data_IF_335043729738
#
_entry.id   IF_335043729738
#
_cell.length_a   1.000
_cell.length_b   1.000
_cell.length_c   1.000
_cell.angle_alpha   90.00
_cell.angle_beta   90.00
_cell.angle_gamma   90.00
#
_symmetry.space_group_name_H-M   'P 1'
#
loop_
_entity.id
_entity.type
_entity.pdbx_description
1 polymer ?
#
# COMPACT_ATOMS: atom_id res chain seq x y z
N UNK A 1 -7.43 -10.67 -1.20
CA UNK A 1 -5.80 -11.56 -1.03
C UNK A 1 -5.00 -11.37 -0.51
N UNK A 2 -4.83 -11.13 1.01
CA UNK A 2 -4.26 -10.80 1.80
C UNK A 2 -4.27 -11.99 2.95
N UNK A 3 -5.98 -12.28 2.77
CA UNK A 3 -5.94 -12.56 4.33
C UNK A 3 -6.63 -14.48 3.43
N UNK A 4 -6.50 -14.92 2.17
CA UNK A 4 -6.63 -16.20 1.72
C UNK A 4 -6.27 -17.23 2.42
N UNK A 5 -4.90 -17.24 3.47
CA UNK A 5 -4.95 -18.38 4.01
C UNK A 5 -5.44 -18.35 5.61
N UNK A 6 -5.30 -17.15 5.66
CA UNK A 6 -6.55 -17.07 7.16
C UNK A 6 -7.64 -17.31 6.85
N UNK A 7 -8.43 -16.92 5.72
CA UNK A 7 -9.81 -17.77 5.41
C UNK A 7 -10.02 -19.15 5.52
N UNK A 8 -9.03 -19.42 4.97
CA UNK A 8 -8.63 -20.84 4.63
C UNK A 8 -8.65 -22.11 6.21
N UNK A 9 -8.03 -21.18 6.82
CA UNK A 9 -7.75 -21.81 8.17
C UNK A 9 -8.26 -21.60 9.13
N UNK A 10 -9.61 -20.64 8.88
CA UNK A 10 -10.67 -20.09 9.75
C UNK A 10 -12.11 -21.61 9.41
N UNK A 11 -12.08 -21.23 7.78
CA UNK A 11 -12.88 -22.16 7.23
C UNK A 11 -12.71 -23.72 8.36
N UNK A 12 -11.14 -24.20 7.66
CA UNK A 12 -11.07 -25.69 8.02
C UNK A 12 -11.33 -25.78 9.50
N UNK A 13 -10.94 -24.85 10.14
CA UNK A 13 -11.32 -25.25 12.08
C UNK A 13 -12.63 -25.34 12.43
N UNK A 14 -13.74 -24.10 11.66
CA UNK A 14 -15.08 -24.38 11.87
C UNK A 14 -15.59 -25.62 11.36
N UNK A 15 -15.10 -26.06 10.12
CA UNK A 15 -15.55 -27.57 9.44
C UNK A 15 -15.28 -28.37 10.33
N UNK A 16 -13.91 -28.40 10.85
CA UNK A 16 -13.42 -29.46 12.11
C UNK A 16 -14.49 -29.48 13.48
N UNK A 17 -15.37 -28.08 13.72
CA UNK A 17 -15.79 -28.09 14.56
C UNK A 17 -17.28 -28.40 14.51
N UNK A 18 -18.06 -29.10 13.10
CA UNK A 18 -19.28 -29.33 12.43
C UNK A 18 -19.94 -28.36 12.21
N UNK A 19 -19.46 -27.19 12.33
CA UNK A 19 -20.02 -26.11 11.54
C UNK A 19 -20.38 -26.30 9.68
N UNK A 20 -21.47 -26.00 9.12
CA UNK A 20 -21.75 -26.21 8.06
C UNK A 20 -20.82 -25.43 6.97
N UNK A 21 -20.74 -25.76 5.64
CA UNK A 21 -19.97 -24.66 4.80
C UNK A 21 -20.49 -23.61 4.42
N UNK A 22 -21.99 -23.59 4.28
CA UNK A 22 -23.08 -22.35 4.12
C UNK A 22 -22.77 -21.53 4.64
N UNK A 23 -23.00 -22.01 6.33
CA UNK A 23 -23.09 -21.07 7.40
C UNK A 23 -21.77 -20.32 7.22
N UNK A 24 -20.47 -20.72 6.86
CA UNK A 24 -19.23 -20.46 7.23
C UNK A 24 -19.13 -18.96 5.90
N UNK A 25 -19.31 -19.61 4.95
CA UNK A 25 -19.69 -18.82 3.48
C UNK A 25 -20.46 -17.23 3.62
N UNK A 26 -21.23 -17.51 4.32
CA UNK A 26 -22.40 -16.37 4.23
C UNK A 26 -21.41 -15.46 5.25
N UNK A 27 -21.18 -16.41 6.67
CA UNK A 27 -20.28 -15.53 7.09
C UNK A 27 -19.37 -14.74 7.18
N UNK A 28 -18.54 -15.23 6.18
CA UNK A 28 -17.13 -14.41 5.75
C UNK A 28 -17.25 -13.66 4.37
N UNK A 29 -18.76 -14.12 3.82
CA UNK A 29 -19.07 -12.50 2.42
C UNK A 29 -19.69 -11.66 3.45
N UNK A 30 -20.40 -11.64 4.48
CA UNK A 30 -20.66 -9.98 4.96
C UNK A 30 -19.61 -10.00 6.17
N UNK A 31 -18.84 -10.52 6.43
CA UNK A 31 -17.27 -10.02 7.11
C UNK A 31 -16.77 -8.64 6.72
N UNK A 32 -16.87 -7.01 7.32
CA UNK A 32 -15.92 -6.37 6.80
C UNK A 32 -15.07 -6.26 7.84
N UNK A 33 -13.74 -6.10 7.10
CA UNK A 33 -12.41 -6.45 7.47
C UNK A 33 -12.23 -4.72 8.14
N UNK A 34 -12.15 -4.69 9.62
CA UNK A 34 -12.05 -3.15 10.06
C UNK A 34 -10.57 -2.96 10.59
N UNK A 35 -9.60 -3.74 10.43
CA UNK A 35 -8.30 -3.48 10.02
C UNK A 35 -7.33 -3.30 8.92
N UNK A 36 -7.93 -2.21 8.16
CA UNK A 36 -7.76 -1.99 7.10
C UNK A 36 -6.17 -2.03 6.43
N UNK A 37 -5.64 -3.58 6.30
CA UNK A 37 -4.53 -3.11 5.34
C UNK A 37 -4.98 -2.28 3.79
N UNK A 38 -5.72 -2.33 3.56
CA UNK A 38 -6.38 -1.42 2.57
C UNK A 38 -7.59 -1.04 3.32
N UNK A 39 -7.08 0.78 2.67
CA UNK A 39 -8.22 2.01 3.39
C UNK A 39 -8.62 2.92 2.03
N UNK A 40 -9.89 2.88 2.11
CA UNK A 40 -10.21 4.34 0.56
C UNK A 40 -10.13 5.54 1.09
N UNK A 41 -9.69 6.53 0.49
CA UNK A 41 -9.56 8.01 0.82
C UNK A 41 -9.73 8.95 -0.48
N UNK A 42 -10.11 10.15 -0.23
CA UNK A 42 -9.54 10.79 -1.54
C UNK A 42 -8.97 12.13 -0.89
N UNK A 43 -8.21 12.89 -1.89
CA UNK A 43 -7.61 13.77 -2.01
C UNK A 43 -7.62 14.69 -3.14
N UNK A 44 -8.34 15.85 -2.84
CA UNK A 44 -8.70 16.38 -4.05
C UNK A 44 -10.02 15.92 -4.01
N UNK A 45 -9.43 15.36 -6.09
CA UNK A 45 -10.21 14.59 -6.84
C UNK A 45 -10.12 13.51 -7.18
N UNK A 46 -8.73 13.09 -6.55
CA UNK A 46 -8.30 11.64 -6.29
C UNK A 46 -8.94 10.53 -5.75
N UNK A 47 -9.44 9.41 -6.31
CA UNK A 47 -9.57 8.58 -5.65
C UNK A 47 -8.47 7.78 -4.94
N UNK A 48 -8.25 7.52 -3.43
CA UNK A 48 -6.91 6.89 -3.50
C UNK A 48 -7.23 5.60 -2.46
N UNK A 49 -6.24 4.64 -2.96
CA UNK A 49 -6.25 3.10 -2.29
C UNK A 49 -5.22 3.20 -1.29
N UNK A 50 -4.76 3.41 0.13
CA UNK A 50 -4.32 3.06 0.73
C UNK A 50 -3.57 2.21 1.21
N UNK A 51 -2.60 0.91 0.48
CA UNK A 51 -1.99 -0.06 1.01
C UNK A 51 -1.03 -0.60 2.27
N UNK A 52 -1.59 -0.79 3.12
CA UNK A 52 -0.44 -0.82 4.50
C UNK A 52 0.15 -2.00 4.54
N UNK A 53 0.94 -2.20 5.15
CA UNK A 53 2.25 -3.23 5.13
C UNK A 53 2.70 -2.94 6.54
N UNK A 54 3.20 -4.04 7.54
CA UNK A 54 4.39 -4.28 8.25
C UNK A 54 5.43 -3.63 7.83
N UNK A 55 6.66 -2.88 8.64
CA UNK A 55 7.61 -3.10 8.24
C UNK A 55 8.25 -4.31 7.84
N UNK A 56 9.36 -4.07 7.08
CA UNK A 56 10.30 -5.19 7.02
C UNK A 56 9.68 -6.84 6.35
N UNK A 57 8.59 -6.01 5.28
CA UNK A 57 7.49 -7.81 5.55
C UNK A 57 8.05 -6.78 3.86
N UNK A 58 8.67 -7.89 3.05
CA UNK A 58 8.57 -7.53 1.85
C UNK A 58 7.50 -8.20 0.81
N UNK A 59 6.97 -9.10 1.26
CA UNK A 59 6.05 -10.24 0.62
C UNK A 59 4.85 -9.25 0.41
N UNK A 60 4.45 -8.70 2.06
CA UNK A 60 3.27 -7.73 2.06
C UNK A 60 3.60 -6.57 0.79
N UNK A 61 4.64 -6.12 0.67
CA UNK A 61 4.89 -5.26 -0.40
C UNK A 61 4.68 -5.63 -1.52
N UNK A 62 5.24 -6.62 -1.81
CA UNK A 62 5.04 -6.99 -3.17
C UNK A 62 3.55 -7.41 -3.72
N UNK A 63 2.81 -7.67 -2.56
CA UNK A 63 1.40 -7.85 -2.81
C UNK A 63 0.65 -6.84 -2.82
N UNK A 64 0.88 -6.01 -2.53
CA UNK A 64 0.21 -5.06 -2.77
C UNK A 64 0.91 -4.12 -3.94
N UNK A 65 2.45 -4.17 -4.84
CA UNK A 65 2.37 -4.10 -6.02
C UNK A 65 2.00 -4.39 -6.84
N UNK A 66 1.66 -5.79 -6.78
CA UNK A 66 0.84 -7.06 -7.60
C UNK A 66 -0.34 -6.49 -7.67
N UNK A 67 -1.15 -5.84 -6.95
CA UNK A 67 -2.36 -5.64 -6.90
C UNK A 67 -2.34 -4.53 -7.68
N UNK A 68 -1.42 -3.49 -7.43
CA UNK A 68 -1.62 -2.12 -8.83
C UNK A 68 -1.37 -2.85 -9.84
N UNK A 69 -0.20 -3.01 -9.85
CA UNK A 69 -0.13 -4.03 -11.52
C UNK A 69 -0.75 -4.50 -12.25
N UNK A 70 -2.21 -5.41 -11.60
CA UNK A 70 -3.02 -6.04 -11.96
C UNK A 70 -4.24 -5.06 -12.28
N UNK A 71 -4.36 -3.81 -12.14
CA UNK A 71 -5.40 -3.02 -12.57
C UNK A 71 -5.00 -2.68 -13.73
N UNK A 72 -5.99 -1.74 -14.59
CA UNK A 72 -6.05 -1.38 -15.68
C UNK A 72 -6.28 0.13 -15.91
N UNK A 73 -6.54 1.14 -14.79
CA UNK A 73 -6.76 2.34 -14.70
C UNK A 73 -5.65 3.22 -14.26
N UNK A 74 -5.57 3.96 -15.55
CA UNK A 74 -4.24 4.73 -15.39
C UNK A 74 -3.95 5.67 -13.67
N UNK A 75 -2.87 5.47 -13.27
CA UNK A 75 -2.88 6.20 -11.70
C UNK A 75 -1.11 6.16 -11.38
N UNK A 76 -1.78 7.24 -10.38
CA UNK A 76 -0.40 7.79 -9.55
C UNK A 76 -0.05 7.09 -8.28
N UNK A 77 1.26 6.01 -8.00
CA UNK A 77 1.99 5.84 -6.82
C UNK A 77 2.96 6.32 -6.40
N UNK A 78 2.29 6.43 -5.18
CA UNK A 78 2.83 7.30 -4.01
C UNK A 78 3.55 6.20 -2.77
N UNK A 79 5.16 5.99 -3.09
CA UNK A 79 5.68 5.23 -1.92
C UNK A 79 6.29 6.10 -1.00
N UNK A 80 5.46 5.46 0.81
CA UNK A 80 6.17 6.51 1.82
C UNK A 80 7.01 5.07 2.49
N UNK A 81 8.50 5.64 2.74
CA UNK A 81 8.73 4.91 4.28
C UNK A 81 9.50 6.23 4.98
N UNK A 82 8.37 6.25 6.05
CA UNK A 82 9.01 7.66 6.75
C UNK A 82 9.74 7.11 7.85
N UNK A 83 9.22 5.59 9.07
CA UNK A 83 9.63 4.75 9.99
C UNK A 83 10.05 3.79 9.64
N UNK A 84 11.42 3.22 9.82
CA UNK A 84 11.94 1.92 9.78
C UNK A 84 11.35 0.77 10.72
N UNK A 85 11.40 0.76 11.98
CA UNK A 85 11.50 0.07 12.71
C UNK A 85 10.91 0.75 14.15
N UNK A 86 10.09 0.51 14.82
CA UNK A 86 9.40 1.13 16.21
C UNK A 86 10.54 0.05 17.00
N UNK A 87 10.61 -0.89 17.03
CA UNK A 87 10.88 -2.17 18.05
C UNK A 87 12.54 -2.20 18.53
N UNK A 88 13.11 -1.83 17.38
CA UNK A 88 14.91 -1.88 17.64
C UNK A 88 15.43 -0.51 17.61
N UNK A 89 15.06 0.39 17.24
CA UNK A 89 15.58 2.20 17.05
C UNK A 89 16.92 1.83 15.86
N UNK A 90 16.16 0.90 15.14
CA UNK A 90 17.20 0.54 13.59
C UNK A 90 17.08 1.63 12.54
N UNK A 91 17.98 2.22 11.59
CA UNK A 91 17.72 3.26 10.21
C UNK A 91 18.06 1.96 9.18
N UNK A 92 17.24 0.21 9.14
CA UNK A 92 17.85 -0.33 8.60
C UNK A 92 17.04 -0.28 7.59
N UNK A 93 17.55 -0.11 6.25
CA UNK A 93 16.45 0.00 4.84
C UNK A 93 16.71 -1.52 4.11
N UNK A 94 17.65 -2.26 4.39
CA UNK A 94 17.78 -3.21 3.69
C UNK A 94 16.78 -4.30 2.78
N UNK A 95 15.83 -4.34 3.36
CA UNK A 95 14.53 -5.19 3.41
C UNK A 95 14.14 -4.42 2.08
N UNK A 96 14.37 -3.29 1.86
CA UNK A 96 13.31 -2.72 0.43
C UNK A 96 14.74 -3.14 -1.30
N UNK A 97 15.59 -3.60 -0.51
CA UNK A 97 16.10 -4.97 -1.48
C UNK A 97 15.71 -5.83 -1.80
N UNK A 98 14.79 -6.43 -1.06
CA UNK A 98 13.89 -7.66 -1.14
C UNK A 98 12.65 -7.60 -1.81
N UNK A 99 12.11 -5.95 -2.36
CA UNK A 99 10.97 -6.02 -3.05
C UNK A 99 11.10 -6.06 -4.36
N UNK A 100 10.21 -6.25 -5.24
CA UNK A 100 10.62 -6.03 -6.75
C UNK A 100 9.46 -5.12 -7.28
N UNK A 101 10.21 -3.89 -6.64
CA UNK A 101 9.54 -2.75 -7.78
C UNK A 101 9.44 -3.00 -9.25
N UNK A 102 10.02 -3.33 -9.57
CA UNK A 102 9.91 -3.79 -11.30
C UNK A 102 8.53 -4.28 -11.98
N UNK A 103 7.48 -4.92 -10.77
CA UNK A 103 6.05 -4.99 -10.83
C UNK A 103 5.19 -3.66 -11.29
N UNK A 104 5.68 -2.66 -10.81
CA UNK A 104 5.54 -1.34 -10.99
C UNK A 104 5.65 -0.63 -12.57
N UNK A 105 6.50 -1.19 -13.72
CA UNK A 105 6.81 -0.79 -15.04
C UNK A 105 5.70 -1.10 -15.53
N UNK A 106 4.62 -0.99 -15.44
CA UNK A 106 3.49 -1.69 -16.40
C UNK A 106 2.85 0.01 -17.18
N UNK A 107 1.96 0.13 -17.92
CA UNK A 107 1.92 0.93 -18.98
C UNK A 107 0.38 2.25 -18.32
N UNK A 108 -0.15 1.33 -17.71
CA UNK A 108 -0.94 2.13 -16.99
C UNK A 108 -0.42 3.26 -15.74
N UNK A 109 1.00 2.78 -14.98
CA UNK A 109 1.26 3.39 -13.62
C UNK A 109 2.00 4.96 -14.20
N UNK A 110 1.49 5.94 -14.51
CA UNK A 110 1.76 6.81 -14.98
C UNK A 110 3.26 7.51 -14.63
N UNK A 111 2.91 7.69 -13.10
CA UNK A 111 4.14 8.35 -12.28
C UNK A 111 4.10 7.61 -10.63
N UNK A 112 5.35 7.57 -10.64
CA UNK A 112 5.74 6.93 -9.17
C UNK A 112 6.33 8.31 -7.63
N UNK A 113 5.96 8.59 -7.23
CA UNK A 113 6.18 9.45 -6.30
C UNK A 113 7.24 8.60 -4.75
N UNK A 114 8.09 8.95 -4.14
CA UNK A 114 8.72 8.29 -3.59
C UNK A 114 9.05 9.20 -2.45
N UNK A 115 8.55 9.47 -1.03
CA UNK A 115 8.71 10.36 -0.10
C UNK A 115 8.99 9.63 1.00
N UNK A 116 8.95 10.56 2.40
CA UNK A 116 9.12 10.47 3.45
C UNK A 116 10.65 10.09 3.92
N UNK A 117 10.92 9.77 4.89
CA UNK A 117 12.53 10.21 5.81
C UNK A 117 13.54 9.53 4.66
N UNK A 118 13.43 8.30 4.56
CA UNK A 118 13.80 7.14 3.79
C UNK A 118 13.53 7.45 2.22
N UNK A 119 13.57 8.18 2.15
CA UNK A 119 13.08 8.36 -0.16
C UNK A 119 14.45 8.31 -0.47
N UNK A 120 15.60 8.85 0.01
CA UNK A 120 16.79 8.17 -0.62
C UNK A 120 17.04 7.17 -1.12
N UNK A 121 17.36 6.34 0.06
CA UNK A 121 17.30 5.03 0.48
C UNK A 121 16.22 4.06 -0.93
N UNK A 122 15.09 4.55 -0.90
CA UNK A 122 14.04 3.90 -2.04
C UNK A 122 14.74 4.83 -3.53
N UNK A 123 14.82 5.52 -3.56
CA UNK A 123 15.65 6.81 -4.80
C UNK A 123 16.83 5.54 -5.21
N UNK A 124 17.37 5.37 -4.29
CA UNK A 124 18.71 4.17 -4.62
C UNK A 124 18.35 3.04 -5.00
N UNK A 125 17.21 2.42 -4.39
CA UNK A 125 16.54 1.18 -5.03
C UNK A 125 15.67 1.63 -5.87
N UNK A 126 15.35 2.57 -6.88
CA UNK A 126 14.12 2.40 -7.79
C UNK A 126 15.59 2.69 -9.11
N UNK A 127 16.64 3.00 -8.83
CA UNK A 127 17.86 3.04 -9.97
C UNK A 127 17.97 2.00 -10.76
N UNK A 128 17.55 0.18 -9.85
CA UNK A 128 18.38 -0.38 -10.40
C UNK A 128 16.71 -1.00 -10.70
N UNK A 129 15.77 -0.92 -10.89
CA UNK A 129 14.80 -0.89 -11.35
C UNK A 129 14.46 -0.28 -13.54
N UNK A 130 13.68 -1.00 -13.97
CA UNK A 130 13.24 -0.47 -14.92
C UNK A 130 12.01 0.57 -14.98
N UNK A 131 11.55 1.02 -14.01
CA UNK A 131 10.54 1.78 -13.75
C UNK A 131 10.94 3.32 -14.38
N UNK A 132 11.02 4.22 -14.70
CA UNK A 132 11.23 5.05 -15.58
C UNK A 132 10.75 6.59 -15.06
N UNK A 133 9.25 6.42 -14.67
CA UNK A 133 9.07 7.84 -14.44
C UNK A 133 8.51 7.70 -13.01
N UNK A 134 9.84 8.23 -12.11
CA UNK A 134 9.55 7.77 -10.56
C UNK A 134 10.30 9.14 -10.41
N UNK A 135 10.24 10.10 -9.19
CA UNK A 135 10.43 11.22 -8.52
C UNK A 135 10.36 11.15 -7.13
N UNK A 136 11.25 12.07 -6.64
CA UNK A 136 11.64 11.88 -5.22
C UNK A 136 10.95 13.31 -4.29
N UNK A 137 9.86 13.11 -3.74
CA UNK A 137 9.16 14.52 -2.95
C UNK A 137 9.36 14.30 -1.89
N UNK A 138 10.66 15.34 -1.21
CA UNK A 138 11.42 14.75 0.35
C UNK A 138 9.46 14.86 1.29
N UNK A 139 8.78 15.84 1.30
CA UNK A 139 7.73 15.52 2.34
C UNK A 139 6.60 15.13 2.05
N UNK A 140 6.12 14.52 2.94
CA UNK A 140 4.64 13.33 2.80
C UNK A 140 3.65 14.66 2.31
N UNK A 141 3.21 15.82 3.04
CA UNK A 141 2.27 16.65 2.76
C UNK A 141 3.18 17.42 1.39
N UNK A 142 3.82 17.70 0.79
CA UNK A 142 4.22 18.11 -0.10
C UNK A 142 4.02 17.21 -1.37
N UNK A 143 4.39 16.05 -0.84
CA UNK A 143 3.82 14.82 -1.93
C UNK A 143 2.51 15.05 -2.42
N UNK A 144 1.76 15.04 -1.37
CA UNK A 144 0.15 14.57 -1.24
C UNK A 144 -0.42 16.34 -1.98
N UNK A 145 0.30 17.68 -1.92
CA UNK A 145 -0.10 18.68 -2.46
C UNK A 145 0.41 18.34 -4.18
N UNK A 146 1.48 18.16 -4.43
CA UNK A 146 1.88 17.46 -5.89
C UNK A 146 0.92 16.64 -6.96
N UNK A 147 0.35 15.72 -5.93
CA UNK A 147 -0.98 14.92 -6.51
C UNK A 147 -2.14 15.25 -6.50
N UNK A 148 -2.74 16.06 -5.42
CA UNK A 148 -3.71 17.21 -5.35
C UNK A 148 -3.69 17.77 -7.21
N UNK A 149 -2.72 18.64 -7.48
CA UNK A 149 -2.76 19.42 -8.41
C UNK A 149 -2.26 19.30 -9.25
N UNK A 150 -2.45 17.56 -9.65
CA UNK A 150 -2.21 16.60 -10.29
C UNK A 150 -3.87 16.59 -11.57
N UNK A 151 -3.49 15.98 -12.26
CA UNK A 151 -4.87 15.62 -13.02
C UNK A 151 -5.97 14.25 -12.09
N UNK A 152 -6.91 13.77 -12.57
CA UNK A 152 -7.59 12.93 -12.26
C UNK A 152 -7.17 11.80 -12.58
N UNK A 153 -6.56 11.18 -11.62
CA UNK A 153 -6.03 9.86 -11.98
C UNK A 153 -6.15 8.56 -10.72
N UNK A 154 -6.59 7.80 -10.85
CA UNK A 154 -6.46 6.88 -9.28
C UNK A 154 -4.85 6.81 -9.08
N UNK A 155 -5.44 6.87 -7.45
CA UNK A 155 -4.27 6.97 -6.65
C UNK A 155 -4.01 5.70 -5.31
N UNK A 156 -2.28 5.32 -5.77
CA UNK A 156 -2.53 4.15 -4.82
C UNK A 156 -1.08 4.61 -3.94
N UNK A 157 -1.56 4.14 -2.25
CA UNK A 157 0.10 4.93 -2.14
C UNK A 157 0.33 3.85 -1.04
N UNK A 158 1.94 3.02 -0.92
CA UNK A 158 2.07 1.81 -0.54
C UNK A 158 2.87 2.19 0.13
N UNK A 159 2.36 2.05 2.20
CA UNK A 159 3.11 2.89 3.12
C UNK A 159 3.64 1.19 4.02
N UNK A 160 3.75 1.82 5.04
CA UNK A 160 3.91 0.66 6.78
C UNK A 160 2.73 1.55 7.81
N UNK A 161 2.46 0.48 8.80
CA UNK A 161 0.98 1.27 9.22
C UNK A 161 1.62 2.27 10.56
N UNK A 162 2.74 2.25 10.76
CA UNK A 162 3.48 3.80 11.50
C UNK A 162 3.20 4.69 10.93
N UNK A 163 3.65 4.93 9.12
CA UNK A 163 3.57 6.00 8.79
C UNK A 163 2.15 6.44 7.87
N UNK A 164 0.91 5.40 7.89
CA UNK A 164 -0.47 5.43 7.53
C UNK A 164 -1.08 6.56 7.81
N UNK A 165 -0.99 6.95 8.90
CA UNK A 165 -1.96 8.29 9.55
C UNK A 165 -1.39 9.70 9.35
N UNK A 166 0.26 9.65 8.97
CA UNK A 166 0.57 10.92 8.18
C UNK A 166 0.07 11.35 6.98
N UNK A 167 -0.17 10.58 6.60
CA UNK A 167 -0.77 10.82 5.23
C UNK A 167 -2.51 10.79 5.39
N UNK A 168 -2.95 10.04 5.97
CA UNK A 168 -4.67 10.51 6.79
C UNK A 168 -4.78 12.01 7.31
N UNK A 169 -4.15 12.15 7.71
CA UNK A 169 -4.36 12.96 8.70
C UNK A 169 -4.43 14.22 8.34
N UNK A 170 -3.78 14.45 6.92
CA UNK A 170 -3.60 15.70 6.12
C UNK A 170 -4.77 16.30 6.19
N UNK A 171 -4.99 17.69 6.37
CA UNK A 171 -6.20 18.50 5.87
C UNK A 171 -6.71 18.11 4.61
N UNK A 172 -6.53 17.78 3.62
CA UNK A 172 -6.85 17.82 2.17
C UNK A 172 -7.63 16.61 2.11
N UNK A 173 -7.27 15.05 3.15
CA UNK A 173 -7.53 14.09 2.85
C UNK A 173 -8.89 13.17 3.42
N UNK A 174 -9.59 13.17 3.13
CA UNK A 174 -11.05 12.54 3.69
C UNK A 174 -10.98 10.76 3.82
N UNK A 175 -10.92 9.97 4.95
CA UNK A 175 -11.30 8.71 4.64
C UNK A 175 -12.37 8.81 4.33
N UNK A 176 -12.59 7.66 3.87
CA UNK A 176 -13.81 6.95 3.44
C UNK A 176 -14.27 5.89 4.19
N UNK A 177 -15.10 5.50 5.07
CA UNK A 177 -15.40 4.38 5.78
C UNK A 177 -15.46 3.24 5.96
#
# INVERSE_FOLDING_TARGET
IYNVYNILAAYAACRECGVEGAAIADTLSSYILKNGRMQTFTLGQHHGILLTSKHENSIAYDTNLRYIASTNEDCTVLIIVDAVSRKYFTSETSWLWDIDFDQLNVPHVKRVILSGMYRNDLAERFRFTGVQNWEVIPGIPDAAAAIRDSGSEALYVVTCFSDRDKLLNLPDVKKEG
#
